data_IF_182905281714
#
_entry.id   IF_182905281714
#
_cell.length_a   1.000
_cell.length_b   1.000
_cell.length_c   1.000
_cell.angle_alpha   90.00
_cell.angle_beta   90.00
_cell.angle_gamma   90.00
#
_symmetry.space_group_name_H-M   'P 1'
#
loop_
_entity.id
_entity.type
_entity.pdbx_description
1 polymer ?
#
# COMPACT_ATOMS: atom_id res chain seq x y z
N UNK A 1 -6.77 -2.52 3.07
CA UNK A 1 -4.97 -2.28 2.71
C UNK A 1 -3.99 -3.26 3.27
N UNK A 2 -4.73 -3.12 4.79
CA UNK A 2 -2.91 -4.00 5.51
C UNK A 2 -2.63 -5.26 5.03
N UNK A 3 -3.83 -6.00 4.54
CA UNK A 3 -3.45 -7.34 4.26
C UNK A 3 -2.72 -7.26 2.74
N UNK A 4 -3.18 -6.34 1.85
CA UNK A 4 -2.42 -5.75 0.70
C UNK A 4 -0.87 -5.53 0.68
N UNK A 5 -0.16 -5.06 2.07
CA UNK A 5 0.87 -4.55 2.58
C UNK A 5 1.60 -6.02 2.94
N UNK A 6 1.16 -6.97 3.50
CA UNK A 6 1.59 -8.22 4.12
C UNK A 6 1.82 -9.14 2.45
N UNK A 7 0.77 -9.03 2.04
CA UNK A 7 0.75 -9.83 0.67
C UNK A 7 2.05 -9.39 -0.37
N UNK A 8 1.89 -7.76 -0.72
CA UNK A 8 3.06 -7.58 -1.52
C UNK A 8 4.25 -8.08 -0.34
N UNK A 9 4.92 -7.81 0.69
CA UNK A 9 6.11 -8.27 0.93
C UNK A 9 6.49 -6.91 1.89
N UNK A 10 5.83 -5.79 1.77
CA UNK A 10 6.21 -4.54 2.18
C UNK A 10 6.30 -4.86 4.35
N UNK A 11 5.31 -5.53 4.55
CA UNK A 11 4.70 -5.76 6.20
C UNK A 11 4.79 -7.13 6.39
N UNK A 12 5.71 -7.54 7.49
CA UNK A 12 5.89 -8.73 7.67
C UNK A 12 4.66 -8.80 8.59
N UNK A 13 3.52 -8.11 9.01
CA UNK A 13 2.29 -8.41 9.50
C UNK A 13 1.53 -7.11 9.79
N UNK A 14 -0.02 -7.47 9.95
CA UNK A 14 -0.84 -6.50 9.65
C UNK A 14 -0.93 -5.53 10.77
N UNK A 15 -0.26 -5.94 11.94
CA UNK A 15 0.08 -4.96 12.91
C UNK A 15 1.30 -4.29 12.38
N UNK A 16 2.35 -4.49 12.01
CA UNK A 16 3.41 -4.04 11.42
C UNK A 16 3.09 -2.58 10.19
N UNK A 17 2.12 -3.45 9.54
CA UNK A 17 1.39 -2.50 7.99
C UNK A 17 0.52 -1.34 9.19
N UNK A 18 -0.17 -1.67 9.76
CA UNK A 18 -1.13 -0.63 10.45
C UNK A 18 0.02 0.81 11.28
N UNK A 19 0.95 0.27 11.83
CA UNK A 19 2.10 0.97 12.59
C UNK A 19 2.73 1.81 11.55
N UNK A 20 2.85 1.70 10.18
CA UNK A 20 3.53 2.06 9.28
C UNK A 20 3.04 2.87 8.49
N UNK A 21 1.69 2.87 8.65
CA UNK A 21 0.28 3.90 7.99
C UNK A 21 0.29 4.95 9.38
N UNK A 22 0.42 4.73 10.31
CA UNK A 22 -0.09 5.96 11.69
C UNK A 22 1.17 6.42 11.46
N UNK A 23 2.66 6.10 11.37
CA UNK A 23 3.62 6.76 10.86
C UNK A 23 3.65 7.54 9.73
N UNK A 24 2.92 7.85 8.93
CA UNK A 24 3.24 8.38 7.43
C UNK A 24 3.61 7.80 6.66
N UNK A 25 4.37 6.61 6.96
CA UNK A 25 5.69 5.71 6.16
C UNK A 25 4.69 5.25 4.78
N UNK A 26 3.78 5.10 4.56
CA UNK A 26 2.89 4.87 3.60
C UNK A 26 1.86 5.22 2.75
N UNK A 27 2.71 5.11 1.52
CA UNK A 27 2.06 5.87 0.17
C UNK A 27 1.32 4.38 -0.65
N UNK A 28 -0.27 5.04 -1.22
CA UNK A 28 -0.04 4.73 -2.94
C UNK A 28 -0.40 5.38 -4.30
N UNK A 29 -0.20 5.19 -4.72
CA UNK A 29 0.10 5.83 -6.18
C UNK A 29 0.50 7.18 -5.96
N UNK A 30 1.64 7.30 -5.03
CA UNK A 30 2.27 8.29 -4.76
C UNK A 30 1.33 9.55 -3.60
N UNK A 31 0.67 8.75 -3.31
CA UNK A 31 -0.65 9.85 -2.18
C UNK A 31 -0.46 9.02 -0.82
N UNK A 32 -0.50 10.19 0.25
CA UNK A 32 0.21 9.48 1.44
C UNK A 32 -1.31 8.62 1.66
N UNK A 33 -1.24 7.72 2.35
CA UNK A 33 -2.26 6.73 2.75
C UNK A 33 -2.23 7.40 4.69
N UNK A 34 -3.55 7.51 5.43
CA UNK A 34 -3.83 8.16 6.76
C UNK A 34 -4.52 6.85 7.26
N UNK A 35 -5.66 6.31 6.65
CA UNK A 35 -6.30 5.43 7.18
C UNK A 35 -6.35 3.60 6.62
N UNK A 36 -5.94 3.09 7.81
CA UNK A 36 -5.38 1.92 7.51
C UNK A 36 -6.72 1.09 7.43
N UNK A 37 -8.34 1.64 7.33
CA UNK A 37 -9.73 1.00 6.90
C UNK A 37 -9.38 1.24 5.11
N UNK A 38 -8.60 2.04 4.72
CA UNK A 38 -8.88 2.67 2.79
C UNK A 38 -8.95 0.50 2.11
N UNK A 39 -10.25 0.85 1.33
CA UNK A 39 -10.10 -0.45 0.44
C UNK A 39 -9.74 0.56 -1.03
N UNK A 40 -8.67 -0.65 -1.23
CA UNK A 40 -8.52 -0.47 -3.05
C UNK A 40 -9.21 -0.86 -3.74
N UNK A 41 -9.80 -0.08 -4.55
CA UNK A 41 -10.91 -0.74 -5.79
C UNK A 41 -10.26 -0.54 -6.94
N UNK A 42 -10.59 -0.85 -8.36
CA UNK A 42 -9.96 -0.71 -9.35
C UNK A 42 -10.19 0.62 -10.02
N UNK A 43 -10.87 1.95 -8.91
CA UNK A 43 -10.23 3.27 -9.54
C UNK A 43 -8.72 3.53 -9.19
N UNK A 44 -8.39 3.04 -8.07
CA UNK A 44 -7.02 2.97 -7.68
C UNK A 44 -6.08 2.78 -8.90
N UNK A 45 -6.16 1.71 -10.06
CA UNK A 45 -5.47 1.35 -10.72
C UNK A 45 -5.32 2.49 -11.48
N UNK A 46 -3.60 2.27 -12.08
CA UNK A 46 -2.92 3.58 -13.23
C UNK A 46 -3.30 2.83 -14.31
N UNK A 47 -3.07 3.79 -15.48
CA UNK A 47 -3.43 3.19 -16.63
C UNK A 47 -2.62 2.19 -17.03
N UNK A 48 -1.67 1.22 -16.87
CA UNK A 48 -1.36 0.28 -16.62
C UNK A 48 -1.75 -1.27 -15.89
N UNK A 49 -3.32 -0.67 -15.48
CA UNK A 49 -3.71 -1.25 -14.69
C UNK A 49 -3.04 -1.85 -13.13
N UNK A 50 -1.75 -1.15 -12.81
CA UNK A 50 -1.05 -1.72 -11.36
C UNK A 50 -1.69 -0.37 -10.14
N UNK A 51 -1.52 -1.32 -9.23
CA UNK A 51 -1.57 0.12 -7.91
C UNK A 51 -0.01 -0.04 -7.17
N UNK A 52 0.36 1.55 -7.22
CA UNK A 52 2.06 1.53 -6.98
C UNK A 52 1.90 1.86 -5.23
N UNK A 53 2.39 0.42 -4.42
CA UNK A 53 2.99 0.41 -2.80
C UNK A 53 3.88 1.26 -2.71
N UNK A 54 4.25 2.19 -1.92
CA UNK A 54 5.48 2.62 -1.62
C UNK A 54 5.14 2.83 0.06
N UNK A 55 6.54 1.92 0.79
CA UNK A 55 6.72 1.98 2.09
C UNK A 55 7.77 2.64 2.65
N UNK A 56 8.29 4.05 2.60
CA UNK A 56 8.96 5.03 3.57
C UNK A 56 9.23 5.34 1.74
N UNK A 57 11.28 5.88 1.54
CA UNK A 57 11.68 6.44 0.81
C UNK A 57 12.77 5.09 -0.71
N UNK A 58 12.46 3.60 0.02
CA UNK A 58 13.28 2.78 -0.58
C UNK A 58 12.50 1.68 -0.99
N UNK A 59 11.50 1.10 -0.41
CA UNK A 59 10.57 0.01 -0.66
C UNK A 59 9.60 0.34 -1.79
N UNK A 60 9.26 0.03 -2.70
CA UNK A 60 8.23 0.48 -3.53
C UNK A 60 8.23 -1.08 -3.81
N UNK A 61 6.50 -1.55 -4.07
CA UNK A 61 6.18 -2.39 -5.09
C UNK A 61 4.71 -2.20 -5.82
N UNK A 62 4.90 -2.89 -7.31
CA UNK A 62 3.41 -2.80 -7.80
C UNK A 62 2.86 -4.19 -7.98
N UNK A 63 1.21 -3.98 -8.01
CA UNK A 63 0.78 -4.76 -7.70
C UNK A 63 -0.64 -4.54 -8.61
N UNK A 64 -0.64 -5.70 -9.57
CA UNK A 64 -1.23 -6.58 -10.21
C UNK A 64 -2.63 -7.13 -9.67
N UNK A 65 -3.92 -6.62 -10.29
CA UNK A 65 -5.26 -7.22 -9.76
C UNK A 65 -5.10 -8.29 -10.38
N UNK A 66 -5.52 -9.81 -9.80
CA UNK A 66 -5.25 -10.93 -11.11
C UNK A 66 -6.67 -11.37 -10.72
#
# INVERSE_FOLDING_TARGET
>A
ILALFVTAGLAGSNGEARRHIQGGAVRINDQPLTDDRRIVTSQDLGPEGVVKLSLGKKKHVLVRPN
#
